data_IF_957612621213
#
_entry.id   IF_957612621213
#
_cell.length_a   1.000
_cell.length_b   1.000
_cell.length_c   1.000
_cell.angle_alpha   90.00
_cell.angle_beta   90.00
_cell.angle_gamma   90.00
#
_symmetry.space_group_name_H-M   'P 1'
#
loop_
_entity.id
_entity.type
_entity.pdbx_description
1 polymer ?
#
# COMPACT_ATOMS: atom_id res chain seq x y z
N UNK A 1 40.08 41.63 -31.72
CA UNK A 1 38.47 41.29 -31.46
C UNK A 1 38.62 40.08 -30.53
N UNK A 2 38.89 39.81 -28.80
CA UNK A 2 38.78 38.33 -28.38
C UNK A 2 37.00 38.26 -28.44
N UNK A 3 36.96 37.27 -29.09
CA UNK A 3 35.54 36.15 -28.62
C UNK A 3 35.58 36.26 -27.23
N UNK A 4 33.96 36.52 -26.88
CA UNK A 4 33.59 36.95 -25.29
C UNK A 4 33.41 35.28 -25.02
N UNK A 5 34.70 34.38 -24.00
CA UNK A 5 34.83 33.65 -23.80
C UNK A 5 33.19 33.60 -22.95
N UNK A 6 32.32 32.35 -23.81
CA UNK A 6 30.97 31.89 -23.28
C UNK A 6 31.44 31.36 -21.94
N UNK A 7 30.54 32.13 -21.00
CA UNK A 7 30.48 31.08 -19.98
C UNK A 7 29.35 29.82 -19.96
N UNK A 8 30.26 28.72 -19.44
CA UNK A 8 29.68 27.45 -19.43
C UNK A 8 28.00 27.70 -18.60
N UNK A 9 27.54 27.05 -19.05
CA UNK A 9 25.86 27.08 -18.88
C UNK A 9 26.08 26.23 -17.40
N UNK A 10 25.50 26.74 -16.45
CA UNK A 10 25.29 25.84 -14.95
C UNK A 10 25.61 24.75 -14.72
N UNK A 11 25.93 23.93 -14.63
CA UNK A 11 25.44 22.47 -13.54
C UNK A 11 24.98 22.31 -12.56
N UNK A 12 23.88 21.06 -12.39
CA UNK A 12 23.59 20.89 -10.83
C UNK A 12 24.35 20.68 -9.95
N UNK A 13 24.30 20.95 -8.68
CA UNK A 13 25.13 19.71 -7.69
C UNK A 13 24.84 18.17 -7.47
N UNK A 14 26.28 17.75 -7.35
CA UNK A 14 25.81 16.38 -7.21
C UNK A 14 24.86 15.81 -6.09
N UNK A 15 24.87 16.87 -5.21
CA UNK A 15 23.32 16.46 -3.61
C UNK A 15 21.88 16.80 -5.11
N UNK A 16 21.86 17.79 -5.29
CA UNK A 16 20.43 17.80 -6.27
C UNK A 16 20.22 16.49 -7.30
N UNK A 17 21.63 16.07 -7.90
CA UNK A 17 21.24 14.83 -9.28
C UNK A 17 20.90 13.51 -8.66
N UNK A 18 21.54 13.53 -7.32
CA UNK A 18 21.54 12.60 -6.48
C UNK A 18 20.14 12.06 -6.34
N UNK A 19 19.63 13.49 -5.66
CA UNK A 19 18.37 13.48 -5.06
C UNK A 19 16.85 13.75 -6.32
N UNK A 20 17.03 13.50 -7.26
CA UNK A 20 16.96 13.73 -8.42
C UNK A 20 16.77 12.20 -8.86
N UNK A 21 17.57 11.67 -9.34
CA UNK A 21 17.74 10.55 -8.66
C UNK A 21 16.89 9.64 -8.29
N UNK A 22 16.82 9.74 -7.26
CA UNK A 22 16.35 8.81 -6.08
C UNK A 22 14.97 9.12 -6.18
N UNK A 23 14.26 10.46 -6.28
CA UNK A 23 12.84 11.19 -6.64
C UNK A 23 12.23 10.43 -8.03
N UNK A 24 12.97 10.20 -9.20
CA UNK A 24 12.72 9.88 -9.92
C UNK A 24 12.32 8.10 -9.86
N UNK A 25 13.41 7.85 -9.67
CA UNK A 25 13.32 6.10 -9.12
C UNK A 25 12.15 5.88 -8.31
N UNK A 26 11.93 6.43 -7.30
CA UNK A 26 11.14 6.24 -6.18
C UNK A 26 9.57 6.63 -6.77
N UNK A 27 9.14 7.42 -7.71
CA UNK A 27 8.24 7.54 -8.27
C UNK A 27 7.75 7.11 -9.70
N UNK A 28 8.94 6.18 -10.20
CA UNK A 28 8.39 5.35 -11.07
C UNK A 28 8.17 3.95 -10.62
N UNK A 29 8.76 3.53 -9.36
CA UNK A 29 8.54 2.48 -8.77
C UNK A 29 7.12 2.43 -7.86
N UNK A 30 6.77 3.57 -7.56
CA UNK A 30 5.24 3.93 -6.75
C UNK A 30 4.32 3.41 -7.79
N UNK A 31 4.79 4.20 -9.11
CA UNK A 31 3.77 4.24 -10.07
C UNK A 31 3.45 2.95 -10.66
N UNK A 32 4.69 2.03 -10.98
CA UNK A 32 4.67 0.31 -11.27
C UNK A 32 3.84 -0.21 -10.15
N UNK A 33 3.69 0.18 -8.83
CA UNK A 33 3.09 -0.79 -8.06
C UNK A 33 1.91 -0.86 -8.28
N UNK A 34 1.16 0.74 -8.24
CA UNK A 34 -0.02 1.22 -8.70
C UNK A 34 -0.56 0.19 -9.79
N UNK A 35 0.51 0.66 -10.58
CA UNK A 35 -0.26 -0.29 -12.34
C UNK A 35 0.07 -1.56 -11.86
N UNK A 36 0.64 -2.40 -11.11
CA UNK A 36 0.94 -3.54 -11.07
C UNK A 36 -0.59 -4.28 -9.80
N UNK A 37 -1.05 -3.15 -9.00
CA UNK A 37 -2.13 -3.00 -8.34
C UNK A 37 -4.05 -3.24 -9.27
N UNK A 38 -3.51 -2.37 -10.16
CA UNK A 38 -5.07 -2.18 -10.88
C UNK A 38 -4.62 -3.84 -11.47
N UNK A 39 -3.92 -4.46 -11.66
CA UNK A 39 -3.99 -5.93 -12.40
C UNK A 39 -4.64 -7.00 -11.40
N UNK A 40 -4.64 -6.52 -10.19
CA UNK A 40 -4.97 -7.62 -9.00
C UNK A 40 -6.84 -7.68 -9.00
N UNK A 41 -6.89 -8.24 -8.32
CA UNK A 41 -8.77 -8.33 -8.17
C UNK A 41 -9.14 -6.96 -7.07
N UNK A 42 -8.75 -5.43 -7.22
CA UNK A 42 -9.22 -5.13 -6.16
C UNK A 42 -10.99 -4.09 -6.80
N UNK A 43 -11.44 -3.63 -5.70
CA UNK A 43 -12.83 -3.12 -6.30
C UNK A 43 -12.47 -1.83 -7.11
N UNK A 44 -13.43 -1.76 -8.51
CA UNK A 44 -13.13 -0.73 -9.13
C UNK A 44 -13.29 0.72 -8.50
N UNK A 45 -13.63 1.37 -7.40
CA UNK A 45 -13.70 2.59 -7.06
C UNK A 45 -12.13 2.56 -6.32
N UNK A 46 -11.51 1.29 -5.80
CA UNK A 46 -10.05 1.55 -5.45
C UNK A 46 -8.74 1.88 -6.76
N UNK A 47 -9.29 0.82 -7.64
CA UNK A 47 -9.09 1.11 -8.99
C UNK A 47 -8.36 2.47 -9.26
N UNK A 48 -10.02 3.07 -9.40
CA UNK A 48 -9.66 4.18 -9.73
C UNK A 48 -8.68 5.03 -9.04
N UNK A 49 -9.19 5.05 -7.77
CA UNK A 49 -8.46 5.78 -6.63
C UNK A 49 -7.11 5.81 -6.78
N UNK A 50 -6.23 4.28 -6.83
CA UNK A 50 -4.80 4.08 -7.15
C UNK A 50 -4.53 4.38 -8.52
N UNK A 51 -5.29 4.89 -9.61
CA UNK A 51 -4.72 5.30 -11.05
C UNK A 51 -4.47 6.89 -10.88
N UNK A 52 -5.33 7.36 -10.15
CA UNK A 52 -5.48 9.14 -9.60
C UNK A 52 -4.25 9.09 -9.14
N UNK A 53 -3.79 8.04 -8.11
CA UNK A 53 -3.11 8.55 -6.73
C UNK A 53 -1.50 8.65 -7.58
N UNK A 54 -1.53 7.74 -8.75
CA UNK A 54 -0.13 7.44 -9.34
C UNK A 54 0.29 8.83 -10.42
N UNK A 55 -0.64 9.75 -10.64
CA UNK A 55 -0.75 10.71 -11.60
C UNK A 55 0.50 11.95 -11.37
N UNK A 56 -0.08 12.35 -9.53
CA UNK A 56 1.10 13.44 -9.48
C UNK A 56 2.63 12.57 -9.14
N UNK A 57 2.66 11.14 -8.78
CA UNK A 57 3.96 10.68 -9.04
C UNK A 57 5.05 10.57 -10.24
N UNK A 58 4.36 10.32 -11.26
CA UNK A 58 4.65 10.34 -12.34
C UNK A 58 4.87 11.78 -13.07
N UNK A 59 4.16 12.93 -12.99
CA UNK A 59 4.50 14.70 -13.02
C UNK A 59 5.52 14.57 -12.05
N UNK A 60 5.54 14.30 -11.09
CA UNK A 60 6.65 14.87 -10.35
C UNK A 60 8.26 14.19 -10.80
N UNK A 61 8.36 12.85 -10.71
CA UNK A 61 9.11 12.60 -11.95
C UNK A 61 9.88 13.28 -13.13
N UNK A 62 8.36 13.54 -13.67
CA UNK A 62 9.03 14.61 -15.09
C UNK A 62 9.23 15.53 -14.90
N UNK A 63 8.63 16.19 -13.67
CA UNK A 63 9.65 17.63 -13.25
C UNK A 63 10.85 17.99 -13.00
N UNK A 64 10.67 16.73 -12.00
CA UNK A 64 12.32 16.71 -11.17
C UNK A 64 13.53 16.37 -12.32
N UNK A 65 13.06 15.67 -13.20
CA UNK A 65 14.32 15.78 -14.64
C UNK A 65 14.13 16.60 -14.83
N UNK A 66 13.05 17.57 -15.48
CA UNK A 66 12.86 18.21 -16.61
C UNK A 66 13.63 19.74 -15.20
N UNK A 67 13.62 19.82 -14.60
CA UNK A 67 14.16 20.93 -13.35
C UNK A 67 15.87 20.88 -13.82
N UNK A 68 15.70 19.77 -13.07
CA UNK A 68 17.22 19.22 -12.50
C UNK A 68 18.33 19.23 -13.88
N UNK A 69 18.17 18.19 -15.04
CA UNK A 69 18.80 18.08 -16.26
C UNK A 69 18.77 19.08 -17.11
N UNK A 70 17.31 19.28 -17.75
CA UNK A 70 16.80 20.28 -18.61
C UNK A 70 16.90 21.87 -18.49
N UNK A 71 17.09 22.40 -17.39
CA UNK A 71 17.22 23.36 -16.62
C UNK A 71 16.41 24.28 -17.01
N UNK A 72 15.13 23.89 -16.95
CA UNK A 72 13.96 24.46 -16.87
C UNK A 72 13.53 25.16 -15.47
N UNK A 73 13.28 26.44 -14.89
CA UNK A 73 13.53 27.26 -13.97
C UNK A 73 11.62 26.74 -13.48
N UNK A 74 10.84 26.90 -14.63
CA UNK A 74 9.28 26.62 -14.51
C UNK A 74 8.70 25.36 -13.80
N UNK A 75 9.63 23.65 -14.57
CA UNK A 75 9.88 22.73 -13.67
C UNK A 75 10.39 22.20 -12.51
N UNK A 76 11.40 23.25 -12.24
CA UNK A 76 12.33 23.28 -10.58
C UNK A 76 10.80 24.12 -9.71
N UNK A 77 10.45 24.94 -9.96
CA UNK A 77 9.64 25.68 -9.37
C UNK A 77 8.34 24.60 -8.59
N UNK A 78 8.26 24.02 -10.00
CA UNK A 78 6.67 22.86 -9.34
C UNK A 78 7.06 21.91 -8.80
N UNK A 79 8.41 21.37 -8.83
CA UNK A 79 8.84 19.79 -8.29
C UNK A 79 9.02 20.45 -7.14
N UNK A 80 9.61 21.57 -6.49
CA UNK A 80 9.70 21.88 -4.97
C UNK A 80 7.92 22.14 -4.89
N UNK A 81 7.22 22.84 -5.42
CA UNK A 81 6.33 22.64 -5.16
C UNK A 81 5.38 21.67 -4.26
N UNK A 82 5.25 20.13 -5.29
CA UNK A 82 4.75 18.80 -5.20
C UNK A 82 5.76 18.70 -3.75
N UNK A 83 6.87 18.75 -3.47
CA UNK A 83 7.61 18.15 -2.50
C UNK A 83 6.90 18.90 -0.82
N UNK A 84 6.87 20.22 -1.41
CA UNK A 84 6.23 21.23 -0.25
C UNK A 84 4.72 20.69 0.21
N UNK A 85 3.91 20.85 -0.92
CA UNK A 85 2.89 19.78 -0.30
C UNK A 85 3.19 18.36 0.07
N UNK A 86 3.94 17.66 -0.22
CA UNK A 86 4.10 16.22 0.53
C UNK A 86 4.47 16.25 1.92
N UNK A 87 5.34 17.03 2.26
CA UNK A 87 5.75 17.42 3.33
C UNK A 87 4.47 17.85 4.49
N UNK A 88 3.80 18.59 3.96
CA UNK A 88 2.61 19.35 4.82
C UNK A 88 1.23 18.72 4.77
N UNK A 89 1.45 17.67 4.00
CA UNK A 89 0.41 15.90 3.69
C UNK A 89 1.00 15.22 4.88
N UNK A 90 2.51 14.82 4.94
CA UNK A 90 3.33 13.58 5.59
C UNK A 90 2.52 14.19 7.22
N UNK A 91 3.08 15.54 7.29
CA UNK A 91 2.58 16.08 9.00
C UNK A 91 1.38 16.22 8.90
N UNK A 92 0.48 16.29 8.31
CA UNK A 92 -1.30 16.55 8.60
C UNK A 92 -2.06 15.29 9.06
N UNK A 93 -1.71 13.93 7.81
CA UNK A 93 -1.73 12.90 7.96
C UNK A 93 -0.92 12.11 9.37
N UNK A 94 0.52 12.58 9.38
CA UNK A 94 1.09 11.84 10.16
C UNK A 94 0.63 12.13 11.91
N UNK A 95 0.10 13.08 12.13
CA UNK A 95 -0.61 13.56 13.07
C UNK A 95 -1.78 12.52 13.42
N UNK A 96 -2.40 12.22 13.13
CA UNK A 96 -3.75 11.62 13.34
C UNK A 96 -3.03 9.86 13.01
N UNK A 97 -2.05 9.54 12.39
CA UNK A 97 -1.81 7.98 12.00
C UNK A 97 -0.75 7.48 12.81
N UNK A 98 0.13 8.34 14.10
CA UNK A 98 1.68 8.16 14.49
C UNK A 98 1.32 7.46 15.65
N UNK A 99 0.05 7.43 16.22
CA UNK A 99 -0.52 6.89 17.54
C UNK A 99 -0.28 5.34 17.44
N UNK A 100 -0.44 4.84 16.70
CA UNK A 100 -0.24 3.64 16.40
C UNK A 100 0.28 2.49 15.94
N UNK A 101 1.62 3.14 15.49
CA UNK A 101 2.63 2.52 14.34
C UNK A 101 3.71 2.93 14.30
N UNK A 102 4.92 2.82 15.78
CA UNK A 102 6.53 3.57 15.49
C UNK A 102 7.07 3.53 14.09
N UNK A 103 6.75 2.55 13.50
CA UNK A 103 8.06 2.04 12.21
C UNK A 103 7.50 3.08 10.86
N UNK A 104 6.13 2.96 10.63
CA UNK A 104 5.35 3.95 10.02
C UNK A 104 5.41 5.38 10.28
N UNK A 105 5.49 5.60 11.73
CA UNK A 105 5.66 6.64 12.33
C UNK A 105 7.24 7.64 11.46
N UNK A 106 8.36 6.55 11.60
CA UNK A 106 9.48 6.79 11.28
C UNK A 106 10.15 6.86 10.24
N UNK A 107 8.90 5.85 8.93
CA UNK A 107 9.34 5.93 7.74
C UNK A 107 8.70 7.98 6.53
N UNK A 108 7.53 7.76 7.50
CA UNK A 108 6.81 8.96 7.12
C UNK A 108 7.60 10.23 7.87
N UNK A 109 8.53 10.37 8.70
CA UNK A 109 9.61 11.10 9.18
C UNK A 109 10.27 11.34 8.10
N UNK A 110 11.42 10.17 7.83
CA UNK A 110 12.23 10.06 6.95
C UNK A 110 11.61 10.76 5.89
N UNK A 111 10.46 10.30 4.81
CA UNK A 111 9.92 10.64 3.85
C UNK A 111 9.83 12.33 3.68
N UNK A 112 9.40 13.16 5.15
CA UNK A 112 8.89 14.61 5.26
C UNK A 112 10.45 15.23 5.14
N UNK A 113 11.98 14.25 5.43
CA UNK A 113 13.14 15.14 6.28
C UNK A 113 13.68 15.04 4.16
N UNK A 114 12.99 14.19 3.42
CA UNK A 114 13.87 13.79 2.03
C UNK A 114 13.24 14.72 1.70
N UNK A 115 11.84 14.91 1.54
CA UNK A 115 11.49 16.14 0.77
C UNK A 115 11.64 17.28 0.81
N UNK A 116 12.05 17.71 2.45
CA UNK A 116 12.29 19.33 2.83
C UNK A 116 13.73 19.55 2.41
N UNK A 117 14.37 18.53 2.14
CA UNK A 117 15.67 18.30 1.47
C UNK A 117 15.49 18.57 0.14
N UNK A 118 14.76 18.04 -0.63
CA UNK A 118 14.87 18.39 -1.98
C UNK A 118 13.86 19.73 -2.27
N UNK A 119 12.95 20.36 -1.19
CA UNK A 119 12.82 21.85 -1.36
C UNK A 119 13.82 22.52 -1.86
N UNK A 120 14.66 22.64 -0.56
CA UNK A 120 15.92 23.80 -0.68
C UNK A 120 16.88 23.24 -1.77
N UNK A 121 16.82 21.93 -2.13
CA UNK A 121 18.07 21.98 -3.57
C UNK A 121 17.67 22.26 -4.91
N UNK A 122 16.11 22.44 -4.66
CA UNK A 122 15.31 22.76 -6.03
C UNK A 122 15.61 24.63 -5.51
N UNK A 123 14.87 24.99 -4.90
CA UNK A 123 15.26 26.14 -5.03
C UNK A 123 16.65 27.08 -4.78
N UNK A 124 17.02 26.63 -4.47
CA UNK A 124 18.60 26.88 -4.61
C UNK A 124 18.97 26.84 -6.44
N UNK A 125 18.28 25.87 -7.00
CA UNK A 125 18.57 25.78 -8.19
C UNK A 125 18.32 26.86 -9.25
N UNK A 126 17.02 26.75 -8.28
CA UNK A 126 16.58 27.28 -9.05
C UNK A 126 16.78 29.31 -8.87
N UNK A 127 17.02 29.69 -8.10
CA UNK A 127 17.89 30.97 -7.91
C UNK A 127 19.33 30.92 -9.01
N UNK A 128 20.28 29.55 -8.84
CA UNK A 128 21.35 29.97 -10.31
C UNK A 128 20.97 29.71 -11.36
N UNK A 129 19.81 29.21 -11.82
CA UNK A 129 18.97 29.64 -13.29
C UNK A 129 18.25 30.66 -13.66
N UNK A 130 18.10 31.32 -12.55
CA UNK A 130 17.26 32.86 -12.64
C UNK A 130 18.73 33.75 -13.32
N UNK A 131 19.74 33.22 -12.79
CA UNK A 131 20.89 34.41 -12.35
C UNK A 131 21.95 33.75 -13.74
N UNK A 132 22.14 32.32 -13.85
CA UNK A 132 22.14 32.35 -15.47
C UNK A 132 21.37 32.64 -16.69
N UNK A 133 20.62 33.01 -16.67
CA UNK A 133 19.24 33.70 -17.48
C UNK A 133 19.44 34.83 -17.77
N UNK A 134 19.12 35.82 -16.38
CA UNK A 134 19.84 37.19 -16.62
C UNK A 134 21.14 37.71 -16.58
N UNK A 135 21.78 36.51 -16.99
CA UNK A 135 23.58 36.88 -17.85
C UNK A 135 23.11 36.48 -19.37
N UNK A 136 21.83 36.11 -19.55
CA UNK A 136 21.97 35.79 -21.77
C UNK A 136 22.73 34.08 -21.80
N UNK A 137 22.72 33.71 -20.44
CA UNK A 137 23.44 32.43 -21.13
C UNK A 137 22.26 31.32 -21.13
N UNK A 138 22.70 30.12 -22.33
CA UNK A 138 21.57 30.14 -23.10
C UNK A 138 21.66 28.70 -22.04
N UNK A 139 20.28 27.90 -21.61
CA UNK A 139 20.00 27.02 -21.00
C UNK A 139 19.81 25.55 -21.64
N UNK A 140 19.15 26.12 -22.71
CA UNK A 140 18.67 25.09 -23.94
C UNK A 140 19.74 24.12 -24.83
N UNK A 141 20.72 23.34 -23.43
CA UNK A 141 21.26 22.68 -24.69
C UNK A 141 19.75 21.34 -24.45
N UNK A 142 19.54 20.66 -25.63
CA UNK A 142 18.62 19.77 -25.83
C UNK A 142 19.45 18.73 -25.88
N UNK A 143 19.17 17.75 -24.68
CA UNK A 143 19.75 16.74 -23.86
C UNK A 143 19.29 15.80 -25.12
N UNK A 144 19.73 15.20 -26.46
CA UNK A 144 19.42 14.32 -27.19
C UNK A 144 19.61 12.85 -26.44
N UNK A 145 18.45 12.30 -25.93
CA UNK A 145 19.13 10.99 -25.46
C UNK A 145 19.30 9.82 -26.38
N UNK A 146 20.84 9.36 -26.12
CA UNK A 146 21.20 8.42 -27.10
C UNK A 146 20.04 7.23 -26.90
N UNK A 147 20.01 6.45 -27.75
CA UNK A 147 19.21 4.99 -27.98
C UNK A 147 19.64 4.43 -26.89
N UNK A 148 20.93 4.00 -26.53
CA UNK A 148 21.28 3.42 -25.65
C UNK A 148 20.29 3.83 -23.86
N UNK A 149 20.56 5.17 -23.73
CA UNK A 149 19.74 5.94 -22.55
C UNK A 149 18.15 5.63 -22.56
N UNK A 150 17.60 5.71 -23.63
CA UNK A 150 16.21 5.03 -23.93
C UNK A 150 15.91 3.68 -23.60
N UNK A 151 17.10 2.96 -24.27
CA UNK A 151 16.77 1.35 -23.74
C UNK A 151 17.21 1.32 -22.82
N UNK A 152 17.94 1.79 -22.19
CA UNK A 152 17.88 1.23 -20.79
C UNK A 152 17.22 1.56 -19.76
N UNK A 153 16.56 3.00 -19.96
CA UNK A 153 15.61 3.50 -18.92
C UNK A 153 14.37 2.99 -19.60
N UNK A 154 14.03 2.55 -20.51
CA UNK A 154 12.56 1.26 -20.59
C UNK A 154 12.71 0.18 -19.89
N UNK A 155 14.26 -0.21 -20.28
CA UNK A 155 14.17 -1.51 -19.75
C UNK A 155 13.94 -1.85 -18.17
N UNK A 156 14.56 -0.56 -17.17
CA UNK A 156 14.37 -0.66 -16.36
C UNK A 156 13.23 -0.40 -15.60
N UNK A 157 11.93 0.70 -16.37
CA UNK A 157 10.61 0.40 -15.93
C UNK A 157 10.00 -0.54 -16.17
N UNK A 158 10.18 -1.89 -17.26
CA UNK A 158 10.05 -2.99 -17.48
C UNK A 158 10.33 -4.11 -16.08
N UNK A 159 11.38 -4.08 -15.71
CA UNK A 159 12.17 -4.96 -14.86
C UNK A 159 11.11 -4.44 -13.37
N UNK A 160 10.78 -3.47 -13.68
CA UNK A 160 10.18 -2.67 -12.16
C UNK A 160 8.98 -2.97 -12.02
N UNK A 161 7.94 -3.32 -13.18
CA UNK A 161 6.67 -3.46 -13.61
C UNK A 161 6.60 -4.97 -13.76
N UNK A 162 7.68 -5.42 -14.17
CA UNK A 162 7.54 -7.18 -13.44
C UNK A 162 7.38 -7.41 -12.11
N UNK A 163 8.54 -7.08 -11.70
CA UNK A 163 8.42 -7.24 -10.20
C UNK A 163 6.76 -6.75 -9.23
N UNK A 164 6.44 -5.78 -9.93
CA UNK A 164 5.57 -5.50 -8.86
C UNK A 164 4.31 -5.86 -9.66
N UNK A 165 4.32 -6.74 -10.84
CA UNK A 165 3.22 -7.29 -10.99
C UNK A 165 3.32 -8.78 -10.39
N UNK A 166 4.75 -8.79 -10.29
CA UNK A 166 5.03 -10.95 -9.54
C UNK A 166 3.99 -10.77 -8.21
N UNK A 167 4.67 -8.94 -7.38
CA UNK A 167 4.64 -9.26 -6.12
C UNK A 167 3.14 -8.91 -5.86
N UNK A 168 2.16 -8.31 -6.83
CA UNK A 168 0.95 -8.29 -6.69
C UNK A 168 0.17 -9.16 -6.63
N UNK A 169 0.85 -10.19 -7.96
CA UNK A 169 0.15 -11.45 -8.30
C UNK A 169 0.40 -12.35 -6.34
N UNK A 170 1.69 -12.39 -5.93
CA UNK A 170 1.70 -13.12 -4.94
C UNK A 170 0.62 -12.33 -3.90
N UNK A 171 0.01 -11.42 -3.33
CA UNK A 171 -0.58 -10.73 -2.47
C UNK A 171 -2.26 -11.77 -2.35
N UNK A 172 -2.27 -12.50 -1.88
CA UNK A 172 -3.64 -13.27 -1.87
C UNK A 172 -4.84 -12.38 -1.64
N UNK A 173 -5.62 -12.69 -2.63
CA UNK A 173 -7.01 -11.87 -2.74
C UNK A 173 -7.47 -11.05 -1.34
N UNK A 174 -8.12 -9.73 -1.67
CA UNK A 174 -8.82 -9.14 0.03
C UNK A 174 -9.80 -10.20 0.00
N UNK A 175 -10.73 -11.05 -0.96
CA UNK A 175 -12.14 -11.73 -1.15
C UNK A 175 -12.27 -13.16 -1.72
N UNK A 176 -11.97 -14.17 -1.42
CA UNK A 176 -12.35 -15.30 -2.31
C UNK A 176 -13.24 -16.02 -1.88
N UNK A 177 -13.99 -16.56 -2.80
CA UNK A 177 -15.33 -18.15 -2.63
C UNK A 177 -15.21 -19.15 -2.88
N UNK A 178 -14.99 -20.10 -1.91
CA UNK A 178 -14.96 -21.70 -2.35
C UNK A 178 -13.67 -21.90 -3.14
N UNK A 179 -12.25 -21.90 -2.12
CA UNK A 179 -10.85 -21.70 -2.51
C UNK A 179 -10.75 -22.59 -1.21
N UNK A 180 -9.18 -23.54 -1.72
CA UNK A 180 -8.86 -24.55 -1.23
C UNK A 180 -8.48 -23.62 0.67
N UNK A 181 -8.36 -24.59 1.77
CA UNK A 181 -7.77 -24.06 2.68
C UNK A 181 -5.79 -23.75 2.90
N UNK A 182 -5.75 -24.00 1.71
CA UNK A 182 -3.97 -23.74 1.71
C UNK A 182 -3.44 -22.48 0.64
N UNK A 183 -4.75 -22.15 0.12
CA UNK A 183 -5.01 -20.44 -0.18
C UNK A 183 -5.04 -19.45 0.89
N UNK A 184 -5.48 -19.74 1.65
CA UNK A 184 -6.60 -18.69 2.85
C UNK A 184 -5.09 -18.08 3.35
N UNK A 185 -4.68 -16.76 3.94
CA UNK A 185 -3.91 -15.92 4.67
C UNK A 185 -4.49 -16.03 5.74
N UNK A 186 -4.72 -17.44 6.53
CA UNK A 186 -5.51 -17.61 8.16
C UNK A 186 -5.13 -18.99 8.07
N UNK A 187 -4.40 -19.27 9.25
CA UNK A 187 -4.43 -20.30 9.79
C UNK A 187 -6.07 -21.01 10.41
N UNK A 188 -5.91 -22.19 9.36
CA UNK A 188 -7.49 -22.48 9.97
C UNK A 188 -7.34 -24.56 10.31
N UNK A 189 -8.30 -24.11 10.60
CA UNK A 189 -8.57 -25.95 11.91
C UNK A 189 -8.26 -27.43 10.60
N UNK A 190 -7.35 -27.85 11.04
CA UNK A 190 -7.28 -29.43 9.95
C UNK A 190 -8.57 -29.84 9.34
N UNK A 191 -8.22 -30.01 7.77
CA UNK A 191 -9.62 -30.97 7.55
C UNK A 191 -10.62 -30.03 7.01
N UNK A 192 -9.65 -28.50 7.05
CA UNK A 192 -11.27 -27.11 6.61
C UNK A 192 -10.77 -27.34 5.11
N UNK A 193 -12.24 -27.43 4.34
CA UNK A 193 -12.60 -27.13 2.75
C UNK A 193 -13.41 -26.37 2.61
N UNK A 194 -13.61 -25.78 1.31
CA UNK A 194 -14.70 -25.10 0.82
C UNK A 194 -14.95 -23.38 1.62
N UNK A 195 -13.50 -22.85 1.38
CA UNK A 195 -13.32 -21.67 2.35
C UNK A 195 -13.90 -20.54 1.71
N UNK A 196 -15.04 -19.58 2.38
CA UNK A 196 -15.42 -17.99 1.48
C UNK A 196 -14.47 -17.17 2.83
N UNK A 197 -13.46 -16.31 2.27
CA UNK A 197 -12.77 -15.42 3.08
C UNK A 197 -13.19 -14.11 2.45
N UNK A 198 -13.23 -13.00 4.06
CA UNK A 198 -12.97 -11.23 3.06
C UNK A 198 -12.47 -10.82 4.81
N UNK A 199 -11.27 -10.35 3.38
CA UNK A 199 -10.13 -9.60 4.39
C UNK A 199 -10.49 -7.74 4.61
N UNK A 200 -10.62 -7.54 5.27
CA UNK A 200 -11.15 -6.12 6.03
C UNK A 200 -10.25 -5.11 6.01
N UNK A 201 -10.31 -3.63 5.21
CA UNK A 201 -9.09 -3.00 5.64
C UNK A 201 -7.89 -2.36 6.65
N UNK A 202 -8.96 -2.75 8.05
CA UNK A 202 -8.35 -2.52 9.12
C UNK A 202 -8.49 -4.20 9.89
N UNK A 203 -7.57 -4.88 9.51
CA UNK A 203 -7.24 -6.29 9.88
C UNK A 203 -8.29 -7.44 10.34
N UNK A 204 -9.77 -6.90 9.62
CA UNK A 204 -10.92 -7.60 10.06
C UNK A 204 -10.46 -8.75 9.03
N UNK A 205 -11.14 -10.47 9.52
CA UNK A 205 -11.05 -11.33 8.88
C UNK A 205 -11.99 -12.22 8.85
N UNK A 206 -13.44 -12.38 8.25
CA UNK A 206 -14.43 -13.05 8.14
C UNK A 206 -13.80 -14.22 7.01
N UNK A 207 -14.53 -15.37 7.41
CA UNK A 207 -14.11 -16.89 6.77
C UNK A 207 -15.32 -17.59 7.20
N UNK A 208 -15.80 -18.55 6.22
CA UNK A 208 -16.78 -19.59 6.13
C UNK A 208 -15.73 -20.49 5.36
N UNK A 209 -16.16 -21.71 6.76
CA UNK A 209 -15.61 -23.12 5.71
C UNK A 209 -15.94 -24.33 6.41
N UNK A 210 -16.18 -25.70 6.10
CA UNK A 210 -16.40 -26.68 6.17
C UNK A 210 -15.19 -27.29 7.37
N UNK A 211 -15.84 -27.87 8.03
CA UNK A 211 -15.00 -29.04 8.91
C UNK A 211 -15.83 -29.64 9.94
N UNK A 212 -14.72 -30.60 10.34
CA UNK A 212 -15.27 -31.45 11.71
C UNK A 212 -15.75 -30.85 13.16
N UNK A 213 -16.23 -31.44 13.98
CA UNK A 213 -16.87 -30.07 14.82
C UNK A 213 -15.60 -30.53 16.04
N UNK A 214 -14.89 -31.54 16.14
CA UNK A 214 -14.00 -31.96 16.53
C UNK A 214 -12.36 -31.45 16.44
N UNK A 215 -12.18 -31.15 15.28
CA UNK A 215 -11.15 -30.47 14.52
C UNK A 215 -10.88 -29.26 14.82
N UNK A 216 -12.49 -28.75 14.93
CA UNK A 216 -12.37 -26.71 15.10
C UNK A 216 -12.58 -26.69 16.54
N UNK A 217 -12.86 -27.55 17.42
CA UNK A 217 -12.64 -27.41 19.06
C UNK A 217 -11.19 -27.94 19.63
N UNK A 218 -10.56 -28.55 18.67
CA UNK A 218 -9.04 -28.27 19.08
C UNK A 218 -8.49 -27.79 18.61
N UNK A 219 -8.34 -26.76 17.31
CA UNK A 219 -7.95 -25.72 16.62
C UNK A 219 -8.18 -24.46 17.67
N UNK A 220 -9.52 -23.92 18.55
CA UNK A 220 -9.55 -23.10 19.37
C UNK A 220 -8.83 -22.90 20.42
N UNK A 221 -8.49 -24.58 21.42
CA UNK A 221 -8.16 -25.23 22.11
C UNK A 221 -6.33 -24.59 21.85
N UNK A 222 -5.75 -24.98 21.34
CA UNK A 222 -4.46 -25.17 20.65
C UNK A 222 -4.03 -23.61 19.56
N UNK A 223 -4.67 -23.39 19.07
CA UNK A 223 -4.15 -21.48 18.51
C UNK A 223 -3.77 -20.53 19.43
N UNK A 224 -2.53 -20.14 19.79
CA UNK A 224 -2.28 -19.00 20.01
C UNK A 224 -2.96 -18.31 18.89
N UNK A 225 -4.03 -17.60 19.18
CA UNK A 225 -4.89 -16.47 18.49
C UNK A 225 -3.75 -15.03 18.88
N UNK A 226 -3.55 -13.85 17.83
CA UNK A 226 -2.98 -13.18 17.89
C UNK A 226 -2.08 -12.23 19.08
N UNK A 227 -3.05 -12.27 19.95
CA UNK A 227 -3.59 -11.69 21.66
C UNK A 227 -2.38 -12.89 22.47
N UNK A 228 -1.06 -11.95 22.35
CA UNK A 228 -0.02 -12.93 22.85
C UNK A 228 -0.01 -13.08 24.94
N UNK A 229 -1.40 -11.90 25.39
CA UNK A 229 -1.25 -12.24 26.40
C UNK A 229 -2.39 -12.25 27.43
N UNK A 230 -2.90 -13.23 28.44
CA UNK A 230 -3.52 -14.31 28.74
C UNK A 230 -4.67 -15.17 28.05
N UNK A 231 -4.71 -16.37 28.43
CA UNK A 231 -5.40 -17.08 27.77
C UNK A 231 -6.68 -16.74 28.35
N UNK A 232 -7.47 -16.43 27.21
CA UNK A 232 -9.37 -15.95 28.00
C UNK A 232 -9.79 -17.77 27.92
N UNK A 233 -10.75 -17.95 28.78
CA UNK A 233 -11.69 -18.83 28.66
C UNK A 233 -11.99 -19.36 27.49
N UNK A 234 -11.25 -19.77 26.34
CA UNK A 234 -12.14 -19.91 25.14
C UNK A 234 -12.83 -21.25 25.24
N UNK A 235 -13.62 -21.21 25.84
CA UNK A 235 -14.55 -22.47 25.60
C UNK A 235 -16.04 -22.04 25.09
N UNK A 236 -15.92 -23.16 23.99
CA UNK A 236 -17.22 -23.41 23.34
C UNK A 236 -18.40 -23.45 24.22
N UNK A 237 -19.84 -22.23 23.72
CA UNK A 237 -20.77 -22.89 24.45
C UNK A 237 -21.76 -23.16 23.56
N UNK A 238 -22.60 -24.20 23.80
CA UNK A 238 -23.99 -25.01 22.79
C UNK A 238 -24.67 -23.75 22.51
N UNK A 239 -25.20 -23.65 21.49
CA UNK A 239 -26.38 -22.58 21.27
C UNK A 239 -27.77 -23.51 21.18
N UNK A 240 -28.20 -22.54 22.34
CA UNK A 240 -29.68 -23.15 22.61
C UNK A 240 -30.90 -22.81 22.37
N UNK A 241 -30.49 -21.11 21.92
CA UNK A 241 -31.43 -19.97 21.18
C UNK A 241 -31.10 -19.87 20.01
N UNK A 242 -31.45 -20.13 18.48
CA UNK A 242 -30.79 -19.95 17.30
C UNK A 242 -30.52 -18.44 17.38
N UNK A 243 -28.80 -18.92 16.65
CA UNK A 243 -28.17 -17.66 16.61
C UNK A 243 -28.27 -17.14 15.16
N UNK A 244 -28.04 -15.88 14.83
CA UNK A 244 -27.94 -15.33 13.12
C UNK A 244 -26.34 -14.75 13.23
N UNK A 245 -25.78 -15.65 12.54
CA UNK A 245 -24.81 -15.04 11.52
C UNK A 245 -25.11 -14.19 11.08
N UNK A 246 -24.35 -13.13 10.66
CA UNK A 246 -23.86 -12.48 9.44
C UNK A 246 -22.96 -12.85 8.63
N UNK A 247 -23.36 -13.29 7.58
CA UNK A 247 -22.34 -13.17 6.32
C UNK A 247 -21.09 -11.90 5.79
N UNK A 248 -20.18 -12.03 5.18
CA UNK A 248 -19.66 -10.71 4.25
C UNK A 248 -20.42 -10.46 3.20
N UNK A 249 -20.58 -9.27 2.54
CA UNK A 249 -21.77 -9.15 1.41
C UNK A 249 -21.14 -9.75 0.25
N UNK A 250 -19.91 -9.92 0.33
CA UNK A 250 -19.17 -10.50 -0.92
C UNK A 250 -18.80 -12.34 -1.05
N UNK A 251 -19.70 -12.43 -0.44
CA UNK A 251 -19.68 -14.37 -0.53
C UNK A 251 -21.00 -14.60 -0.92
N UNK A 252 -20.92 -15.44 -2.15
CA UNK A 252 -21.96 -16.26 -2.13
C UNK A 252 -22.80 -16.39 -1.57
N UNK A 253 -24.40 -16.52 -1.98
CA UNK A 253 -25.56 -16.76 -1.12
C UNK A 253 -26.30 -15.92 -0.35
N UNK A 254 -27.18 -15.95 0.85
CA UNK A 254 -27.58 -15.11 1.41
C UNK A 254 -26.57 -14.40 2.41
N UNK A 255 -27.08 -13.26 2.85
CA UNK A 255 -26.13 -12.45 3.92
C UNK A 255 -26.27 -12.59 5.25
N UNK A 256 -27.15 -13.63 5.35
CA UNK A 256 -27.49 -14.23 6.53
C UNK A 256 -27.47 -15.85 7.26
N UNK A 257 -26.76 -16.29 7.95
CA UNK A 257 -26.94 -17.59 8.24
C UNK A 257 -27.51 -17.67 9.66
N UNK A 258 -28.81 -18.57 9.75
CA UNK A 258 -28.98 -18.61 11.13
C UNK A 258 -29.04 -20.77 11.67
N UNK A 259 -28.27 -20.54 12.62
CA UNK A 259 -27.50 -21.71 12.84
C UNK A 259 -28.85 -22.03 14.35
N UNK A 260 -29.59 -23.12 13.94
CA UNK A 260 -30.52 -23.61 15.29
C UNK A 260 -29.74 -24.59 16.09
N UNK A 261 -28.80 -25.53 15.76
CA UNK A 261 -27.80 -26.39 16.57
C UNK A 261 -26.22 -26.42 16.27
N UNK A 262 -25.24 -26.05 17.52
CA UNK A 262 -24.38 -26.29 17.40
C UNK A 262 -23.59 -25.19 18.24
N UNK A 263 -22.16 -25.03 18.09
CA UNK A 263 -21.33 -23.98 19.21
C UNK A 263 -20.83 -22.56 18.73
N UNK A 264 -21.16 -21.61 19.89
CA UNK A 264 -20.44 -20.78 19.74
C UNK A 264 -19.67 -20.41 20.85
N UNK A 265 -18.38 -19.75 20.35
CA UNK A 265 -17.24 -18.94 20.75
C UNK A 265 -17.19 -17.21 20.52
N UNK A 266 -16.72 -16.56 21.98
CA UNK A 266 -16.59 -15.30 21.71
C UNK A 266 -15.83 -14.81 22.31
N UNK A 267 -15.04 -14.07 21.76
CA UNK A 267 -13.72 -13.54 23.06
C UNK A 267 -13.68 -11.91 22.44
N UNK A 268 -13.48 -10.87 23.33
CA UNK A 268 -13.62 -9.19 23.67
C UNK A 268 -12.48 -8.84 24.04
N UNK A 269 -11.05 -8.39 24.09
CA UNK A 269 -10.28 -7.91 24.70
C UNK A 269 -10.53 -6.76 25.75
N UNK A 270 -11.77 -5.94 26.01
CA UNK A 270 -12.65 -4.68 26.03
C UNK A 270 -11.92 -3.54 25.61
N UNK A 271 -11.19 -4.16 24.47
CA UNK A 271 -10.19 -2.61 24.05
C UNK A 271 -10.89 -2.44 22.74
N UNK A 272 -12.12 -3.00 22.47
CA UNK A 272 -12.54 -3.32 20.99
C UNK A 272 -11.57 -4.00 19.74
N UNK A 273 -11.09 -4.92 20.04
CA UNK A 273 -10.75 -6.44 19.57
C UNK A 273 -11.75 -7.40 20.22
N UNK A 274 -11.83 -8.47 18.87
CA UNK A 274 -12.44 -9.70 19.42
C UNK A 274 -12.47 -10.41 18.18
N UNK A 275 -12.86 -11.87 18.20
CA UNK A 275 -13.34 -12.97 17.79
C UNK A 275 -14.32 -13.35 18.09
N UNK A 276 -15.34 -13.60 17.05
CA UNK A 276 -16.46 -14.93 16.87
C UNK A 276 -16.30 -16.19 16.33
N UNK A 277 -16.66 -16.78 16.45
CA UNK A 277 -17.11 -18.54 16.17
C UNK A 277 -18.30 -19.12 16.28
N UNK A 278 -19.14 -18.93 14.89
CA UNK A 278 -19.94 -19.83 14.93
C UNK A 278 -20.03 -20.99 14.54
N UNK A 279 -20.46 -22.08 14.78
CA UNK A 279 -20.44 -23.58 14.06
C UNK A 279 -21.66 -24.40 13.95
N UNK A 280 -22.14 -24.77 12.94
CA UNK A 280 -23.53 -24.86 12.47
C UNK A 280 -23.55 -26.71 12.35
N UNK A 281 -23.87 -27.43 13.28
CA UNK A 281 -23.85 -28.80 13.50
C UNK A 281 -24.51 -29.51 11.82
N UNK A 282 -26.05 -28.60 11.29
CA UNK A 282 -26.45 -28.98 10.24
C UNK A 282 -25.67 -29.14 9.13
N UNK A 283 -24.98 -27.57 8.77
CA UNK A 283 -23.89 -27.35 7.50
C UNK A 283 -22.85 -28.21 7.42
N UNK A 284 -22.43 -28.38 8.58
CA UNK A 284 -21.00 -28.57 9.14
C UNK A 284 -19.93 -27.59 8.77
N UNK A 285 -20.21 -26.30 9.35
CA UNK A 285 -19.88 -25.09 8.03
C UNK A 285 -19.04 -24.11 10.14
N UNK A 286 -18.32 -23.60 9.83
CA UNK A 286 -17.92 -22.82 10.56
C UNK A 286 -17.99 -21.32 10.13
N UNK A 287 -18.34 -20.31 11.03
CA UNK A 287 -18.42 -18.95 10.65
C UNK A 287 -17.97 -18.10 11.74
N UNK A 288 -16.01 -18.04 11.21
CA UNK A 288 -15.26 -16.95 12.08
C UNK A 288 -15.46 -15.91 11.47
N UNK A 289 -15.24 -14.60 12.95
CA UNK A 289 -15.08 -13.35 12.69
C UNK A 289 -14.04 -12.61 13.45
N UNK A 290 -13.43 -12.12 13.03
CA UNK A 290 -12.89 -11.36 13.47
C UNK A 290 -12.71 -9.51 13.08
N UNK A 291 -12.19 -8.87 14.43
CA UNK A 291 -12.44 -7.09 13.81
C UNK A 291 -12.31 -6.73 15.28
N UNK A 292 -12.18 -5.20 14.96
CA UNK A 292 -12.05 -4.26 16.12
C UNK A 292 -13.47 -3.93 15.70
N UNK A 293 -14.35 -3.69 17.15
CA UNK A 293 -16.12 -3.19 17.22
C UNK A 293 -15.22 -1.68 17.68
#
# INVERSE_FOLDING_TARGET
MQEPDEEPPPRPSIWLAMHSLVAIGGSLLFVAIVLGGLTSRLHPCEKIAFGVLAIPFALFALLQYDGTFWRRESSTLLAALLQSIAVIATFCLGSVSFEHDRLNAGIGFAVAVYCAVGVFLNLRWRDRLLVAFSRGIELSRRFQFTLLEIMTLSATICAMLAIATATARSIPPLVADHVDAASVPLDLPEGANDVSYCRRFRYGFEAEFLVDEHELEVWLQEETFPFHDETPNRQFKEIVTPETVLRAEEFSGPNTATVKAGLVSRYNDGAGSGYRVVYDRDAKRAYYSFGFD
#
